data_IF_537898671911
#
_entry.id   IF_537898671911
#
_cell.length_a   1.000
_cell.length_b   1.000
_cell.length_c   1.000
_cell.angle_alpha   90.00
_cell.angle_beta   90.00
_cell.angle_gamma   90.00
#
_symmetry.space_group_name_H-M   'P 1'
#
loop_
_entity.id
_entity.type
_entity.pdbx_description
1 polymer ?
#
# COMPACT_ATOMS: atom_id res chain seq x y z
N UNK A 1 23.63 7.02 3.38
CA UNK A 1 22.58 7.68 3.03
C UNK A 1 21.26 6.43 2.31
N UNK A 2 20.24 6.67 3.16
CA UNK A 2 19.07 5.73 2.83
C UNK A 2 17.89 6.67 2.33
N UNK A 3 17.19 6.59 1.36
CA UNK A 3 16.43 7.19 0.64
C UNK A 3 15.77 6.49 0.03
N UNK A 4 14.12 6.84 0.25
CA UNK A 4 13.35 6.01 -0.30
C UNK A 4 11.92 6.93 -0.94
N UNK A 5 11.73 6.86 -2.40
CA UNK A 5 11.12 7.32 -3.30
C UNK A 5 9.74 6.56 -3.06
N UNK A 6 8.57 7.35 -2.27
CA UNK A 6 7.56 6.17 -2.61
C UNK A 6 6.57 6.12 -3.69
N UNK A 7 7.38 6.14 -4.50
CA UNK A 7 6.38 5.91 -5.71
C UNK A 7 7.21 4.49 -6.57
N UNK A 8 6.91 3.74 -7.64
CA UNK A 8 7.28 2.91 -8.60
C UNK A 8 8.23 3.70 -9.59
N UNK A 9 9.53 3.20 -10.25
CA UNK A 9 9.93 4.01 -11.83
C UNK A 9 8.33 3.84 -12.44
N UNK A 10 7.98 2.46 -12.78
CA UNK A 10 6.71 2.50 -14.41
C UNK A 10 5.72 3.53 -13.91
N UNK A 11 5.50 4.01 -13.03
CA UNK A 11 4.48 5.13 -13.15
C UNK A 11 5.23 6.95 -12.72
N UNK A 12 6.32 6.77 -12.65
CA UNK A 12 7.12 8.04 -12.29
C UNK A 12 6.81 9.12 -13.21
N UNK A 13 7.00 8.73 -14.97
CA UNK A 13 7.01 9.23 -15.79
C UNK A 13 5.65 10.44 -16.06
N UNK A 14 4.61 9.67 -15.40
CA UNK A 14 3.03 9.40 -15.27
C UNK A 14 2.90 10.35 -14.13
N UNK A 15 3.16 10.18 -13.11
CA UNK A 15 2.69 11.09 -11.91
C UNK A 15 2.98 12.62 -11.89
N UNK A 16 2.37 13.41 -11.25
CA UNK A 16 2.63 14.89 -11.09
C UNK A 16 3.59 14.59 -9.74
N UNK A 17 4.71 14.52 -9.65
CA UNK A 17 6.40 14.58 -8.54
C UNK A 17 5.74 15.99 -7.55
N UNK A 18 4.94 16.58 -7.60
CA UNK A 18 4.37 17.39 -6.51
C UNK A 18 3.20 16.68 -5.44
N UNK A 19 2.55 15.40 -5.76
CA UNK A 19 1.57 14.69 -4.93
C UNK A 19 2.31 13.30 -4.45
N UNK A 20 3.63 13.49 -4.76
CA UNK A 20 4.77 11.88 -4.58
C UNK A 20 5.03 12.65 -3.43
N UNK A 21 5.79 11.23 -2.72
CA UNK A 21 6.52 11.58 -1.61
C UNK A 21 7.74 10.72 -1.48
N UNK A 22 8.46 10.73 -0.43
CA UNK A 22 10.19 10.46 -0.49
C UNK A 22 10.35 10.36 1.27
N UNK A 23 11.12 9.39 1.26
CA UNK A 23 11.46 9.65 2.76
C UNK A 23 12.83 9.57 2.45
N UNK A 24 13.89 10.14 3.59
CA UNK A 24 14.76 10.36 3.80
C UNK A 24 15.02 9.79 5.57
N UNK A 25 16.07 8.52 5.60
CA UNK A 25 16.84 7.82 6.62
C UNK A 25 17.17 8.79 7.48
N UNK A 26 16.60 9.29 8.98
CA UNK A 26 17.48 10.03 10.12
C UNK A 26 18.46 9.72 10.42
N UNK A 27 18.80 8.22 10.30
CA UNK A 27 20.18 7.83 10.79
C UNK A 27 21.71 7.66 9.47
N UNK A 28 21.24 8.55 8.38
CA UNK A 28 21.93 8.49 7.50
C UNK A 28 23.14 9.30 8.00
N UNK A 29 24.42 9.09 6.48
CA UNK A 29 25.01 10.73 6.91
C UNK A 29 24.50 11.89 6.56
N UNK A 30 24.87 12.55 6.87
CA UNK A 30 24.58 13.74 7.33
C UNK A 30 24.64 14.86 6.07
N UNK A 31 25.78 14.50 5.08
CA UNK A 31 26.22 15.35 4.23
C UNK A 31 25.23 14.82 2.74
N UNK A 32 25.08 13.34 2.72
CA UNK A 32 23.99 12.30 1.95
C UNK A 32 22.38 12.76 1.79
N UNK A 33 22.06 13.39 3.62
CA UNK A 33 21.00 13.48 3.71
C UNK A 33 20.45 15.12 3.35
N UNK A 34 21.31 16.13 3.22
CA UNK A 34 21.67 17.68 2.40
C UNK A 34 21.50 17.56 1.03
N UNK A 35 21.89 16.22 0.08
CA UNK A 35 22.08 16.19 -1.04
C UNK A 35 20.82 15.84 -1.52
N UNK A 36 20.16 14.59 -0.74
CA UNK A 36 18.75 14.00 -1.21
C UNK A 36 17.78 15.10 -1.14
N UNK A 37 17.91 16.00 0.17
CA UNK A 37 16.83 16.93 0.26
C UNK A 37 16.86 17.70 -0.76
N UNK A 38 17.97 18.22 -1.10
CA UNK A 38 17.94 19.36 -2.58
C UNK A 38 17.30 18.81 -3.39
N UNK A 39 17.75 17.74 -3.69
CA UNK A 39 17.89 16.98 -5.14
C UNK A 39 15.74 16.90 -4.61
N UNK A 40 15.39 16.43 -3.87
CA UNK A 40 13.76 15.94 -3.91
C UNK A 40 13.10 17.35 -4.04
N UNK A 41 13.41 18.16 -2.98
CA UNK A 41 13.05 19.99 -3.34
C UNK A 41 12.91 20.05 -5.18
N UNK A 42 13.79 20.15 -5.30
CA UNK A 42 14.21 20.60 -6.85
C UNK A 42 13.25 19.85 -7.44
N UNK A 43 12.68 18.38 -7.19
CA UNK A 43 12.06 17.08 -7.91
C UNK A 43 10.26 18.15 -7.63
N UNK A 44 10.20 18.46 -6.68
CA UNK A 44 8.86 19.16 -5.64
C UNK A 44 8.34 17.83 -5.14
N UNK A 45 9.29 17.07 -4.96
CA UNK A 45 8.38 15.99 -3.82
C UNK A 45 8.23 16.33 -2.35
N UNK A 46 7.35 15.65 -1.67
CA UNK A 46 6.80 15.99 -0.47
C UNK A 46 8.30 14.90 0.05
N UNK A 47 8.39 15.60 1.44
CA UNK A 47 9.83 15.01 2.15
C UNK A 47 9.22 15.12 3.18
N UNK A 48 9.99 13.25 3.63
CA UNK A 48 9.75 13.22 5.23
C UNK A 48 11.10 12.40 5.54
N UNK A 49 10.94 12.40 6.78
CA UNK A 49 12.56 11.71 7.55
C UNK A 49 11.69 11.23 8.80
N UNK A 50 12.34 9.85 8.59
CA UNK A 50 12.28 8.31 9.23
C UNK A 50 13.06 7.85 9.89
N UNK A 51 13.35 6.78 11.41
CA UNK A 51 14.04 6.32 11.65
C UNK A 51 14.01 5.20 10.49
N UNK A 52 15.18 3.99 10.75
CA UNK A 52 14.55 2.57 9.87
C UNK A 52 13.46 2.18 10.17
N UNK A 53 13.18 2.32 11.58
CA UNK A 53 11.72 1.41 12.15
C UNK A 53 10.83 1.94 11.70
N UNK A 54 10.51 3.49 11.55
CA UNK A 54 9.38 4.13 11.59
C UNK A 54 9.10 3.96 9.97
N UNK A 55 9.80 3.69 8.73
CA UNK A 55 10.02 3.35 7.41
C UNK A 55 9.80 2.50 7.46
N UNK A 56 10.25 0.57 8.46
CA UNK A 56 9.71 -0.44 8.09
C UNK A 56 8.36 -0.59 8.59
N UNK A 57 7.89 -0.05 9.33
CA UNK A 57 6.56 0.02 10.04
C UNK A 57 5.21 0.41 8.89
N UNK A 58 5.46 1.87 8.20
CA UNK A 58 4.88 2.52 7.05
C UNK A 58 4.91 1.51 5.65
N UNK A 59 6.30 1.09 5.88
CA UNK A 59 6.15 0.10 4.40
C UNK A 59 5.53 -0.88 4.63
N UNK A 60 6.05 -1.74 5.80
CA UNK A 60 4.34 -2.85 5.83
C UNK A 60 3.00 -2.73 6.18
N UNK A 61 2.63 -1.46 6.70
CA UNK A 61 1.54 -0.75 6.47
C UNK A 61 1.15 -0.52 5.15
N UNK A 62 1.67 0.43 4.38
CA UNK A 62 1.02 1.09 3.02
C UNK A 62 1.36 0.37 1.72
N UNK A 63 2.24 -0.70 1.90
CA UNK A 63 2.48 -1.34 0.48
C UNK A 63 1.91 -2.95 1.17
N UNK A 64 2.25 -3.47 2.14
CA UNK A 64 1.99 -4.72 2.24
C UNK A 64 0.36 -4.94 2.83
N UNK A 65 -0.30 -4.18 2.91
CA UNK A 65 -1.67 -4.23 2.80
C UNK A 65 -2.71 -4.16 1.71
N UNK A 66 -2.38 -3.23 0.82
CA UNK A 66 -2.46 -2.89 -0.46
C UNK A 66 -1.86 -4.25 -1.58
N UNK A 67 -0.89 -5.09 -1.25
CA UNK A 67 -0.16 -5.75 -2.25
C UNK A 67 -1.26 -7.37 -2.07
N UNK A 68 -1.48 -7.59 -0.26
CA UNK A 68 -1.93 -8.83 0.52
C UNK A 68 -3.41 -8.88 -0.28
N UNK A 69 -4.04 -7.16 -0.25
CA UNK A 69 -5.52 -7.45 -0.49
C UNK A 69 -5.81 -7.51 -2.13
N UNK A 70 -4.75 -7.12 -2.76
CA UNK A 70 -4.82 -7.60 -4.17
C UNK A 70 -4.44 -8.67 -4.72
N UNK A 71 -3.57 -9.72 -3.74
CA UNK A 71 -3.15 -10.90 -4.06
C UNK A 71 -3.75 -11.58 -4.13
N UNK A 72 -4.50 -11.94 -2.22
CA UNK A 72 -6.23 -12.28 -1.86
C UNK A 72 -7.32 -12.29 -3.48
N UNK A 73 -7.43 -11.15 -3.92
CA UNK A 73 -8.36 -11.06 -5.09
C UNK A 73 -7.78 -12.02 -6.13
N UNK A 74 -6.81 -11.17 -6.36
CA UNK A 74 -6.03 -12.00 -7.79
C UNK A 74 -6.41 -14.16 -7.77
N UNK A 75 -5.82 -14.13 -6.06
CA UNK A 75 -6.18 -15.79 -6.61
C UNK A 75 -7.19 -16.35 -6.34
N UNK A 76 -8.55 -15.88 -5.96
CA UNK A 76 -10.00 -16.46 -5.85
C UNK A 76 -10.33 -15.58 -6.71
N UNK A 77 -9.98 -14.79 -7.52
CA UNK A 77 -10.88 -14.31 -9.16
C UNK A 77 -11.09 -15.38 -9.92
N UNK A 78 -12.20 -15.35 -10.50
CA UNK A 78 -12.29 -16.54 -11.86
C UNK A 78 -12.49 -15.54 -12.89
N UNK A 79 -12.20 -15.94 -14.17
CA UNK A 79 -12.16 -15.58 -15.73
C UNK A 79 -14.25 -14.90 -15.83
N UNK A 80 -14.17 -13.47 -16.15
CA UNK A 80 -15.61 -13.11 -16.62
C UNK A 80 -15.77 -12.42 -17.72
N UNK A 81 -16.39 -13.07 -18.70
CA UNK A 81 -17.02 -12.63 -19.87
C UNK A 81 -17.07 -11.31 -19.65
N UNK A 82 -18.65 -11.15 -18.72
CA UNK A 82 -18.89 -9.69 -18.61
C UNK A 82 -18.54 -8.41 -17.02
N UNK A 83 -17.76 -8.48 -17.00
CA UNK A 83 -17.30 -7.84 -15.72
C UNK A 83 -17.56 -6.32 -15.76
N UNK A 84 -18.09 -6.29 -14.14
CA UNK A 84 -18.96 -5.00 -14.03
C UNK A 84 -17.29 -3.93 -13.56
N UNK A 85 -17.62 -2.67 -13.68
CA UNK A 85 -16.85 -1.40 -13.39
C UNK A 85 -15.55 -1.70 -12.37
N UNK A 86 -16.18 -2.20 -10.88
CA UNK A 86 -15.21 -2.41 -9.78
C UNK A 86 -14.38 -3.42 -9.84
N UNK A 87 -14.62 -4.64 -10.57
CA UNK A 87 -14.28 -5.91 -11.12
C UNK A 87 -12.74 -4.93 -12.07
N UNK A 88 -13.63 -4.93 -12.80
CA UNK A 88 -12.12 -4.43 -14.14
C UNK A 88 -11.47 -3.33 -13.40
N UNK A 89 -11.48 -2.19 -12.26
CA UNK A 89 -10.49 -1.21 -11.29
C UNK A 89 -9.94 -2.35 -10.69
N UNK A 90 -10.16 -3.13 -10.07
CA UNK A 90 -8.97 -4.10 -9.47
C UNK A 90 -8.75 -4.68 -10.56
N UNK A 91 -8.81 -5.85 -11.28
CA UNK A 91 -7.89 -6.13 -12.16
C UNK A 91 -6.84 -5.76 -12.80
N UNK A 92 -7.21 -3.92 -12.93
CA UNK A 92 -6.23 -3.30 -13.11
C UNK A 92 -5.08 -3.09 -12.54
N UNK A 93 -5.81 -2.76 -10.98
CA UNK A 93 -4.88 -2.83 -9.93
C UNK A 93 -4.04 -3.92 -9.77
N UNK A 94 -4.08 -5.15 -10.17
CA UNK A 94 -3.51 -6.38 -10.31
C UNK A 94 -2.60 -6.64 -11.11
N UNK A 95 -3.21 -6.19 -12.31
CA UNK A 95 -2.06 -6.20 -13.67
C UNK A 95 -0.64 -5.61 -13.17
N UNK A 96 -1.61 -4.32 -12.65
CA UNK A 96 0.05 -3.37 -12.27
C UNK A 96 1.13 -3.81 -11.42
N UNK A 97 0.88 -4.19 -10.13
CA UNK A 97 1.10 -4.80 -9.33
C UNK A 97 2.01 -6.14 -9.47
N UNK A 98 0.79 -7.00 -10.41
CA UNK A 98 2.20 -8.36 -10.88
C UNK A 98 2.63 -8.40 -12.25
N UNK A 99 3.05 -7.17 -12.63
CA UNK A 99 4.01 -6.72 -13.68
C UNK A 99 5.61 -6.55 -13.43
N UNK A 100 5.56 -6.46 -11.81
CA UNK A 100 7.03 -6.03 -10.57
C UNK A 100 7.28 -7.46 -10.87
N UNK A 101 8.91 -6.67 -10.48
CA UNK A 101 9.91 -8.22 -9.85
C UNK A 101 9.17 -9.23 -9.08
N UNK A 102 9.56 -10.45 -8.66
CA UNK A 102 9.05 -11.64 -8.01
C UNK A 102 10.15 -10.91 -6.92
N UNK A 103 10.86 -10.55 -6.67
CA UNK A 103 12.13 -10.39 -5.86
C UNK A 103 11.93 -8.96 -5.43
N UNK A 104 11.34 -7.80 -5.80
CA UNK A 104 10.84 -6.82 -5.32
C UNK A 104 9.70 -6.96 -4.49
N UNK A 105 8.57 -7.77 -4.90
CA UNK A 105 7.75 -8.19 -4.57
C UNK A 105 7.55 -9.17 -3.07
N UNK A 106 8.67 -10.09 -3.23
CA UNK A 106 9.01 -10.69 -1.83
C UNK A 106 9.64 -9.76 -0.89
N UNK A 107 10.70 -8.73 -1.29
CA UNK A 107 11.33 -8.14 -0.22
C UNK A 107 10.28 -7.24 0.60
N UNK A 108 9.40 -6.60 -0.37
CA UNK A 108 8.22 -5.67 0.36
C UNK A 108 7.58 -7.08 1.14
N UNK A 109 6.97 -7.59 1.08
CA UNK A 109 6.31 -8.96 1.95
C UNK A 109 6.70 -9.62 3.00
N UNK A 110 8.09 -10.16 2.94
CA UNK A 110 9.08 -10.44 3.98
C UNK A 110 9.41 -9.30 4.61
N UNK A 111 9.05 -8.09 4.63
CA UNK A 111 8.88 -7.10 5.91
C UNK A 111 8.70 -7.97 7.28
N UNK A 112 9.46 -7.79 8.34
CA UNK A 112 9.01 -8.40 9.82
C UNK A 112 7.55 -8.13 9.82
N UNK A 113 7.41 -6.68 9.75
CA UNK A 113 6.02 -6.36 10.05
C UNK A 113 4.48 -6.76 9.86
N UNK A 114 5.00 -7.29 8.43
CA UNK A 114 3.83 -7.46 7.53
C UNK A 114 3.07 -9.08 7.93
N UNK A 115 3.89 -9.87 8.47
CA UNK A 115 2.64 -10.79 9.64
C UNK A 115 1.62 -10.26 10.63
N UNK A 116 1.73 -9.38 10.71
CA UNK A 116 0.91 -8.53 12.01
C UNK A 116 -0.24 -7.68 11.05
N UNK A 117 0.00 -6.94 9.72
CA UNK A 117 -0.92 -6.44 9.00
C UNK A 117 -1.63 -7.70 8.04
N UNK A 118 -1.16 -9.27 8.05
CA UNK A 118 -1.86 -9.93 7.24
C UNK A 118 -2.75 -10.40 8.16
N UNK A 119 -2.58 -10.75 9.58
CA UNK A 119 -3.37 -10.89 10.98
C UNK A 119 -4.52 -10.02 10.71
N UNK A 120 -4.21 -8.36 10.93
CA UNK A 120 -5.22 -7.73 10.84
C UNK A 120 -5.91 -7.87 9.52
N UNK A 121 -5.91 -7.53 8.36
CA UNK A 121 -6.76 -7.95 7.17
C UNK A 121 -7.70 -9.40 8.15
N UNK A 122 -6.84 -10.58 8.42
CA UNK A 122 -7.44 -11.81 8.40
C UNK A 122 -9.02 -11.84 9.26
N UNK A 123 -8.49 -11.06 10.44
CA UNK A 123 -9.22 -10.65 11.30
C UNK A 123 -10.93 -9.63 10.47
N UNK A 124 -10.24 -8.59 9.34
CA UNK A 124 -11.38 -7.95 9.62
C UNK A 124 -11.95 -8.87 8.44
N UNK A 125 -12.06 -9.76 7.77
CA UNK A 125 -12.77 -10.54 7.10
C UNK A 125 -13.47 -11.19 7.42
N UNK A 126 -12.86 -12.15 8.51
CA UNK A 126 -13.48 -12.79 9.63
C UNK A 126 -14.55 -11.96 10.16
N UNK A 127 -14.44 -10.97 10.78
CA UNK A 127 -15.86 -9.88 11.42
C UNK A 127 -17.03 -9.90 10.03
N UNK A 128 -16.40 -9.65 8.69
CA UNK A 128 -17.04 -9.05 7.55
C UNK A 128 -17.64 -10.52 7.50
N UNK A 129 -17.52 -11.58 7.20
CA UNK A 129 -18.08 -12.69 7.35
C UNK A 129 -19.38 -12.81 8.03
N UNK A 130 -18.64 -12.82 9.16
CA UNK A 130 -19.94 -12.71 10.55
C UNK A 130 -21.42 -12.00 10.15
N UNK A 131 -20.90 -10.96 10.17
CA UNK A 131 -22.23 -10.16 9.59
C UNK A 131 -22.87 -10.57 8.48
N UNK A 132 -21.80 -10.94 7.36
CA UNK A 132 -22.76 -11.40 5.96
C UNK A 132 -23.34 -12.49 5.88
N UNK A 133 -23.14 -13.87 6.65
CA UNK A 133 -23.84 -14.90 7.25
C UNK A 133 -24.33 -14.83 7.96
N UNK A 134 -24.78 -13.86 8.93
CA UNK A 134 -25.91 -13.54 10.01
C UNK A 134 -26.96 -12.56 9.01
N UNK A 135 -26.44 -12.13 8.30
CA UNK A 135 -27.94 -10.90 7.35
C UNK A 135 -27.82 -9.89 8.08
N UNK A 136 -26.64 -9.26 9.27
CA UNK A 136 -26.98 -8.46 10.61
C UNK A 136 -26.88 -6.75 9.59
N UNK A 137 -28.41 -6.60 9.02
CA UNK A 137 -28.06 -4.94 8.75
C UNK A 137 -27.91 -3.84 9.71
N UNK A 138 -27.95 -4.30 10.56
CA UNK A 138 -27.48 -2.93 11.58
C UNK A 138 -26.19 -3.23 12.23
N UNK A 139 -25.32 -3.99 11.87
CA UNK A 139 -23.58 -4.73 11.64
C UNK A 139 -22.95 -4.40 10.82
N UNK A 140 -23.59 -4.45 9.44
CA UNK A 140 -23.11 -3.86 8.29
C UNK A 140 -23.26 -2.23 8.14
N UNK A 141 -24.04 -1.64 8.96
CA UNK A 141 -24.04 -0.77 8.43
C UNK A 141 -22.90 0.70 9.47
N UNK A 142 -22.98 0.22 10.69
CA UNK A 142 -22.11 0.36 11.83
C UNK A 142 -20.86 0.03 10.76
N UNK A 143 -20.30 -1.13 10.39
CA UNK A 143 -19.15 -1.55 9.88
C UNK A 143 -18.54 -0.61 8.41
N UNK A 144 -19.90 -0.24 7.99
CA UNK A 144 -19.67 0.63 6.48
C UNK A 144 -19.07 1.99 7.11
N UNK A 145 -19.62 2.82 8.38
CA UNK A 145 -19.69 4.00 8.94
C UNK A 145 -17.91 4.24 9.34
N UNK A 146 -17.74 3.16 10.17
CA UNK A 146 -16.23 2.82 10.63
C UNK A 146 -14.98 3.26 9.38
N UNK A 147 -15.40 2.23 8.18
CA UNK A 147 -14.74 2.20 7.17
C UNK A 147 -14.71 3.83 6.52
N UNK A 148 -15.92 4.39 6.32
CA UNK A 148 -16.08 5.60 5.54
C UNK A 148 -15.38 6.78 6.63
N UNK A 149 -15.58 6.56 7.53
CA UNK A 149 -14.54 7.52 8.25
C UNK A 149 -13.13 7.41 8.10
N UNK A 150 -12.37 6.30 7.90
CA UNK A 150 -11.18 6.20 7.87
C UNK A 150 -10.64 6.73 6.10
N UNK A 151 -11.45 7.04 4.98
CA UNK A 151 -11.02 7.35 3.87
C UNK A 151 -11.73 8.63 3.88
N UNK A 152 -11.94 9.30 4.89
CA UNK A 152 -11.98 10.97 4.40
C UNK A 152 -10.66 11.93 4.59
#
# INVERSE_FOLDING_TARGET
VSTHPMFGPTFASLSNLNTENAIIISEGDHLGKIFFKDLYQTMKLNIFEYTFDEHDETVAYSLSIPFVSTFVFSAVMKHQEAPGTTFKKHMAIAKGLLSEDDYLLQEILFNPRTPSQVENIRLELKNLLEIINNKDAEGMKKYLTKIREKIK
#
